data_IF_535582653592
#
_entry.id   IF_535582653592
#
_cell.length_a   1.000
_cell.length_b   1.000
_cell.length_c   1.000
_cell.angle_alpha   90.00
_cell.angle_beta   90.00
_cell.angle_gamma   90.00
#
_symmetry.space_group_name_H-M   'P 1'
#
loop_
_entity.id
_entity.type
_entity.pdbx_description
1 polymer ?
#
# COMPACT_ATOMS: atom_id res chain seq x y z
N UNK A 1 55.07 -15.14 20.01
CA UNK A 1 55.02 -13.19 20.08
C UNK A 1 53.62 -13.42 19.11
N UNK A 2 52.96 -14.57 17.91
CA UNK A 2 51.74 -14.39 17.35
C UNK A 2 50.59 -13.84 17.67
N UNK A 3 50.15 -15.29 18.40
CA UNK A 3 48.79 -15.38 19.02
C UNK A 3 47.94 -14.15 19.57
N UNK A 4 49.00 -13.10 20.86
CA UNK A 4 48.29 -12.05 21.13
C UNK A 4 47.21 -11.13 20.65
N UNK A 5 48.31 -11.04 19.15
CA UNK A 5 47.91 -9.62 18.15
C UNK A 5 46.73 -10.56 17.45
N UNK A 6 46.79 -11.71 17.15
CA UNK A 6 45.63 -12.15 16.41
C UNK A 6 44.12 -12.35 17.12
N UNK A 7 44.60 -12.29 18.27
CA UNK A 7 43.42 -12.25 19.23
C UNK A 7 42.89 -11.00 19.24
N UNK A 8 43.71 -10.29 19.37
CA UNK A 8 43.60 -8.33 19.39
C UNK A 8 42.63 -8.12 17.95
N UNK A 9 43.18 -8.76 17.20
CA UNK A 9 42.53 -8.50 16.18
C UNK A 9 41.02 -9.14 15.64
N UNK A 10 40.80 -10.36 16.09
CA UNK A 10 39.39 -10.40 16.30
C UNK A 10 38.53 -10.00 16.71
N UNK A 11 38.99 -9.62 17.85
CA UNK A 11 38.10 -8.76 19.58
C UNK A 11 37.95 -7.61 18.33
N UNK A 12 38.49 -6.86 17.54
CA UNK A 12 38.38 -5.76 17.21
C UNK A 12 37.15 -5.54 15.80
N UNK A 13 37.40 -7.00 15.34
CA UNK A 13 36.82 -6.85 14.08
C UNK A 13 35.24 -7.65 15.06
N UNK A 14 34.93 -8.09 15.97
CA UNK A 14 33.51 -8.37 16.60
C UNK A 14 33.01 -7.07 17.00
N UNK A 15 34.00 -6.27 17.43
CA UNK A 15 33.32 -4.76 17.97
C UNK A 15 32.79 -3.88 16.74
N UNK A 16 33.55 -4.02 15.63
CA UNK A 16 33.14 -3.12 14.12
C UNK A 16 32.10 -3.90 13.58
N UNK A 17 31.80 -4.79 13.79
CA UNK A 17 30.96 -6.03 13.25
C UNK A 17 29.31 -5.44 13.71
N UNK A 18 29.67 -5.10 15.29
CA UNK A 18 28.24 -5.20 16.00
C UNK A 18 27.73 -3.43 16.03
N UNK A 19 28.80 -2.32 15.79
CA UNK A 19 28.39 -1.30 15.54
C UNK A 19 27.77 -0.98 14.56
N UNK A 20 28.32 -1.66 13.30
CA UNK A 20 27.77 -1.93 11.60
C UNK A 20 26.27 -1.97 12.05
N UNK A 21 25.91 -3.18 12.49
CA UNK A 21 24.85 -3.77 12.74
C UNK A 21 24.00 -2.92 13.18
N UNK A 22 24.43 -2.17 14.42
CA UNK A 22 22.89 -1.48 15.16
C UNK A 22 22.96 0.03 13.95
N UNK A 23 23.92 0.44 13.35
CA UNK A 23 23.75 1.28 12.44
C UNK A 23 22.67 1.13 11.56
N UNK A 24 23.12 -0.27 10.78
CA UNK A 24 22.03 -0.33 9.75
C UNK A 24 20.42 -0.89 10.42
N UNK A 25 20.20 -1.43 11.61
CA UNK A 25 19.23 -1.70 12.19
C UNK A 25 18.32 -0.20 12.20
N UNK A 26 19.38 0.63 12.62
CA UNK A 26 18.92 2.21 13.09
C UNK A 26 18.23 3.12 11.83
N UNK A 27 18.92 3.27 10.78
CA UNK A 27 18.79 3.07 9.44
C UNK A 27 17.70 2.71 8.64
N UNK A 28 17.23 1.42 8.95
CA UNK A 28 16.19 0.72 8.37
C UNK A 28 15.05 0.74 9.42
N UNK A 29 15.16 0.89 10.32
CA UNK A 29 14.27 1.22 11.16
C UNK A 29 13.43 3.05 10.57
N UNK A 30 14.66 3.77 11.04
CA UNK A 30 14.28 4.89 10.44
C UNK A 30 13.94 5.43 9.01
N UNK A 31 14.29 4.53 7.99
CA UNK A 31 13.70 4.62 7.06
C UNK A 31 12.08 4.18 6.82
N UNK A 32 11.79 3.01 7.36
CA UNK A 32 10.39 2.48 7.52
C UNK A 32 9.44 3.68 8.50
N UNK A 33 10.40 4.23 9.40
CA UNK A 33 9.46 5.17 10.34
C UNK A 33 9.15 6.53 9.74
N UNK A 34 10.28 7.23 8.61
CA UNK A 34 10.27 8.42 7.74
C UNK A 34 8.57 8.12 6.63
N UNK A 35 9.04 6.86 6.51
CA UNK A 35 7.97 6.52 4.89
C UNK A 35 6.91 6.51 5.91
N UNK A 36 6.53 6.21 6.95
CA UNK A 36 5.11 6.17 7.64
C UNK A 36 4.54 7.67 8.10
N UNK A 37 5.25 8.50 7.92
CA UNK A 37 5.37 9.93 7.78
C UNK A 37 4.73 10.67 6.75
N UNK A 38 4.61 9.82 5.56
CA UNK A 38 4.47 10.90 4.74
C UNK A 38 2.48 11.10 4.18
N UNK A 39 2.11 11.36 5.35
CA UNK A 39 0.98 10.98 5.56
C UNK A 39 -0.17 12.73 4.80
N UNK A 40 -0.35 13.04 3.74
CA UNK A 40 -1.51 13.53 3.54
C UNK A 40 -2.86 13.60 4.57
N UNK A 41 -2.75 13.98 5.64
CA UNK A 41 -4.25 13.96 6.65
C UNK A 41 -5.21 15.37 5.72
N UNK A 42 -5.63 14.88 5.10
CA UNK A 42 -6.80 15.78 4.97
C UNK A 42 -8.09 15.16 5.73
N UNK A 43 -8.33 15.42 6.50
CA UNK A 43 -9.48 15.36 7.79
C UNK A 43 -11.00 15.67 7.49
N UNK A 44 -11.50 15.64 5.98
CA UNK A 44 -12.55 16.36 5.43
C UNK A 44 -13.58 15.49 5.31
N UNK A 45 -13.75 14.52 6.11
CA UNK A 45 -14.84 13.62 6.00
C UNK A 45 -15.23 12.08 6.88
N UNK A 46 -14.38 12.58 8.22
CA UNK A 46 -14.30 12.12 9.42
C UNK A 46 -13.48 10.43 9.45
N UNK A 47 -12.79 10.18 8.77
CA UNK A 47 -11.81 9.64 7.98
C UNK A 47 -9.97 9.95 7.56
N UNK A 48 -9.25 9.09 8.21
CA UNK A 48 -7.58 9.66 7.68
C UNK A 48 -7.57 8.80 6.24
N UNK A 49 -7.48 9.65 5.43
CA UNK A 49 -6.47 9.55 4.33
C UNK A 49 -4.89 9.64 3.84
N UNK A 50 -4.79 8.56 3.57
CA UNK A 50 -2.97 9.00 3.52
C UNK A 50 -2.77 7.95 1.98
N UNK A 51 -1.73 8.82 1.29
CA UNK A 51 -1.06 8.71 0.24
C UNK A 51 0.20 8.54 0.23
N UNK A 52 0.48 7.43 -0.83
CA UNK A 52 2.58 7.65 -0.78
C UNK A 52 2.75 8.75 -2.15
N UNK A 53 3.62 8.80 -1.85
CA UNK A 53 4.12 9.68 -2.71
C UNK A 53 4.71 9.20 -3.91
N UNK A 54 4.09 9.28 -5.26
CA UNK A 54 4.22 8.95 -6.00
C UNK A 54 4.34 9.95 -7.35
N UNK A 55 5.08 10.29 -8.47
CA UNK A 55 4.67 11.81 -9.14
C UNK A 55 3.34 11.51 -10.03
N UNK A 56 2.82 10.42 -9.89
CA UNK A 56 1.86 10.69 -10.97
C UNK A 56 0.32 11.41 -9.77
N UNK A 57 0.86 11.06 -8.56
CA UNK A 57 -0.14 11.50 -7.60
C UNK A 57 -0.07 13.35 -6.85
N UNK A 58 1.49 13.79 -7.43
CA UNK A 58 1.77 15.09 -7.19
C UNK A 58 0.91 16.19 -7.87
N UNK A 59 0.00 15.66 -9.10
CA UNK A 59 -1.09 16.32 -9.78
C UNK A 59 -2.04 16.98 -9.44
N UNK A 60 -2.53 15.89 -9.01
CA UNK A 60 -3.70 14.83 -8.05
C UNK A 60 -3.74 16.00 -6.51
N UNK A 61 -4.84 17.51 -7.07
CA UNK A 61 -5.09 17.92 -5.54
C UNK A 61 -6.11 16.86 -4.76
N UNK A 62 -5.38 16.54 -3.29
CA UNK A 62 -6.18 15.82 -2.50
C UNK A 62 -7.63 15.67 -2.02
N UNK A 63 -8.39 16.91 -2.49
CA UNK A 63 -9.71 17.38 -2.44
C UNK A 63 -10.68 16.66 -3.24
N UNK A 64 -10.02 16.87 -4.64
CA UNK A 64 -11.07 16.13 -5.92
C UNK A 64 -10.88 14.95 -5.95
N UNK A 65 -9.38 14.35 -5.20
CA UNK A 65 -9.76 12.92 -5.21
C UNK A 65 -10.99 12.41 -4.86
N UNK A 66 -10.66 12.84 -3.21
CA UNK A 66 -11.83 12.65 -2.30
C UNK A 66 -13.17 12.58 -2.77
N UNK A 67 -13.53 13.67 -2.93
CA UNK A 67 -15.07 14.25 -3.73
C UNK A 67 -15.26 13.43 -5.02
N UNK A 68 -14.58 12.31 -5.52
CA UNK A 68 -14.29 11.29 -6.67
C UNK A 68 -15.16 10.29 -6.27
N UNK A 69 -13.87 9.52 -5.18
CA UNK A 69 -14.27 8.64 -4.36
C UNK A 69 -15.44 8.80 -3.79
N UNK A 70 -15.97 9.71 -2.95
CA UNK A 70 -17.17 9.36 -2.15
C UNK A 70 -18.24 9.34 -3.58
N UNK A 71 -18.15 9.89 -4.44
CA UNK A 71 -19.29 9.82 -5.62
C UNK A 71 -19.37 8.50 -5.89
N UNK A 72 -18.74 7.74 -5.65
CA UNK A 72 -18.42 6.23 -6.56
C UNK A 72 -19.81 5.36 -6.30
N UNK A 73 -20.70 4.93 -7.44
CA UNK A 73 -21.47 4.18 -7.46
C UNK A 73 -21.75 2.49 -7.74
N UNK A 74 -23.07 2.10 -7.47
CA UNK A 74 -22.64 0.33 -8.05
C UNK A 74 -22.33 0.40 -9.55
N UNK A 75 -22.65 1.19 -9.97
CA UNK A 75 -22.54 1.53 -11.98
C UNK A 75 -20.67 1.27 -12.05
N UNK A 76 -19.85 1.85 -11.06
CA UNK A 76 -18.54 1.87 -11.31
C UNK A 76 -17.98 0.86 -10.53
N UNK A 77 -18.22 -0.22 -10.03
CA UNK A 77 -17.89 -1.51 -9.53
C UNK A 77 -17.51 -2.49 -10.99
N UNK A 78 -16.50 -2.99 -10.76
CA UNK A 78 -15.72 -3.58 -11.35
C UNK A 78 -15.10 -4.79 -11.00
N UNK A 79 -15.44 -4.97 -9.94
CA UNK A 79 -15.54 -6.42 -9.30
C UNK A 79 -16.01 -6.05 -7.66
N UNK A 80 -16.35 -7.71 -7.49
CA UNK A 80 -16.94 -7.75 -5.68
C UNK A 80 -16.78 -9.22 -5.89
N UNK A 81 -16.48 -9.76 -4.26
CA UNK A 81 -16.30 -10.60 -3.78
C UNK A 81 -16.51 -10.34 -2.05
N UNK A 82 -16.11 -12.07 -1.71
CA UNK A 82 -16.48 -12.14 -0.08
C UNK A 82 -15.51 -10.85 0.44
N UNK A 83 -14.46 -10.49 0.53
CA UNK A 83 -13.68 -9.53 1.03
C UNK A 83 -13.91 -8.10 0.79
N UNK A 84 -15.01 -7.17 0.02
CA UNK A 84 -15.49 -6.44 -0.59
C UNK A 84 -15.73 -6.16 -1.92
N UNK A 85 -16.27 -4.89 -2.32
CA UNK A 85 -15.74 -4.24 -3.41
C UNK A 85 -15.08 -3.63 -4.50
N UNK A 86 -14.51 -3.40 -5.44
CA UNK A 86 -13.83 -3.11 -6.23
C UNK A 86 -14.46 -2.02 -7.26
N UNK A 87 -14.16 -0.65 -7.30
CA UNK A 87 -15.03 0.20 -7.97
C UNK A 87 -13.49 0.90 -9.12
N UNK A 88 -14.03 1.23 -9.80
CA UNK A 88 -13.27 2.02 -11.00
C UNK A 88 -13.16 3.98 -10.43
N UNK A 89 -12.10 4.20 -10.59
CA UNK A 89 -12.29 5.49 -10.05
C UNK A 89 -11.84 6.40 -11.38
N UNK A 90 -12.35 7.25 -12.25
CA UNK A 90 -11.73 7.54 -13.28
C UNK A 90 -11.59 9.39 -12.74
N UNK A 91 -10.02 9.77 -12.40
CA UNK A 91 -10.24 11.34 -12.08
C UNK A 91 -9.81 12.15 -13.76
N UNK A 92 -9.07 11.73 -14.31
CA UNK A 92 -8.87 12.03 -16.00
C UNK A 92 -8.47 11.47 -17.08
N UNK A 93 -8.83 11.65 -18.06
CA UNK A 93 -8.66 10.67 -19.45
C UNK A 93 -7.64 9.81 -19.43
N UNK A 94 -6.67 10.01 -18.66
CA UNK A 94 -5.12 9.83 -18.60
C UNK A 94 -5.03 9.23 -16.98
N UNK A 95 -5.96 9.34 -16.16
CA UNK A 95 -5.66 8.94 -15.18
C UNK A 95 -6.70 7.94 -14.28
N UNK A 96 -6.46 6.76 -13.92
CA UNK A 96 -7.89 5.70 -13.36
C UNK A 96 -7.30 4.89 -12.20
N UNK A 97 -7.90 5.02 -11.27
CA UNK A 97 -7.40 3.86 -9.93
C UNK A 97 -8.35 2.82 -9.81
N UNK A 98 -7.94 1.72 -9.11
CA UNK A 98 -8.61 0.82 -8.96
C UNK A 98 -9.18 1.18 -7.09
N UNK A 99 -10.36 1.33 -6.51
CA UNK A 99 -10.63 1.64 -5.18
C UNK A 99 -11.04 0.18 -4.65
N UNK A 100 -10.28 -0.77 -4.11
CA UNK A 100 -11.44 -1.51 -3.26
C UNK A 100 -11.96 -1.26 -1.71
N UNK A 101 -13.18 -1.02 -1.79
CA UNK A 101 -13.36 -0.60 -0.38
C UNK A 101 -13.84 -1.96 0.33
N UNK A 102 -13.64 -2.53 1.28
CA UNK A 102 -13.24 -3.07 2.63
C UNK A 102 -14.28 -2.72 3.51
N UNK A 103 -15.46 -2.79 3.79
CA UNK A 103 -16.12 -3.20 5.34
C UNK A 103 -15.22 -3.06 6.44
N UNK A 104 -15.89 -2.63 7.07
CA UNK A 104 -15.54 -3.12 8.82
C UNK A 104 -16.48 -3.74 9.70
N UNK A 105 -17.06 -4.69 9.16
CA UNK A 105 -17.49 -5.82 9.85
C UNK A 105 -16.96 -6.39 11.19
N UNK A 106 -15.98 -6.80 10.95
CA UNK A 106 -15.06 -7.72 11.94
C UNK A 106 -13.86 -7.35 12.60
N UNK A 107 -13.06 -7.52 13.27
CA UNK A 107 -11.95 -7.54 13.96
C UNK A 107 -11.22 -8.11 12.52
N UNK A 108 -11.58 -9.31 12.18
CA UNK A 108 -10.83 -9.91 11.34
C UNK A 108 -10.70 -9.37 9.90
N UNK A 109 -11.57 -8.72 9.68
CA UNK A 109 -11.58 -7.79 7.61
C UNK A 109 -10.67 -6.79 8.42
N UNK A 110 -10.51 -6.04 9.33
CA UNK A 110 -9.73 -4.83 9.83
C UNK A 110 -8.22 -5.43 9.40
N UNK A 111 -7.59 -6.76 10.19
CA UNK A 111 -6.90 -7.39 10.30
C UNK A 111 -6.33 -7.48 8.83
N UNK A 112 -7.00 -8.20 7.57
CA UNK A 112 -6.88 -8.30 6.46
C UNK A 112 -6.67 -6.97 5.73
N UNK A 113 -7.37 -5.46 5.84
CA UNK A 113 -6.89 -4.42 5.85
C UNK A 113 -5.39 -4.03 6.36
N UNK A 114 -5.09 -4.49 7.04
CA UNK A 114 -3.20 -3.74 7.86
C UNK A 114 -2.41 -4.89 7.12
N UNK A 115 -2.81 -6.10 7.06
CA UNK A 115 -2.27 -7.85 6.55
C UNK A 115 -1.94 -6.85 4.90
N UNK A 116 -3.02 -6.42 4.01
CA UNK A 116 -2.80 -6.08 3.17
C UNK A 116 -1.72 -4.65 2.88
N UNK A 117 -2.19 -3.86 3.96
CA UNK A 117 -1.16 -2.51 3.86
C UNK A 117 -0.01 -2.94 4.46
N UNK A 118 0.45 -3.96 4.79
CA UNK A 118 1.73 -4.31 5.34
C UNK A 118 2.49 -4.85 4.21
N UNK A 119 1.50 -5.61 3.54
CA UNK A 119 2.51 -6.21 2.60
C UNK A 119 2.34 -5.58 1.17
N UNK A 120 1.90 -3.98 0.89
CA UNK A 120 1.52 -3.85 -0.57
C UNK A 120 2.06 -2.86 -0.36
N UNK A 121 2.36 -1.61 0.90
CA UNK A 121 2.47 -0.42 0.77
C UNK A 121 3.52 0.30 0.78
N UNK A 122 4.63 -0.85 0.63
CA UNK A 122 6.38 -0.60 0.28
C UNK A 122 7.07 -1.08 -0.74
N UNK A 123 6.13 -1.93 -1.20
CA UNK A 123 6.22 -2.70 -2.57
C UNK A 123 6.24 -2.05 -4.03
N UNK A 124 7.69 -1.96 -4.95
CA UNK A 124 7.34 -1.18 -5.77
C UNK A 124 7.89 -2.00 -6.92
N UNK A 125 7.04 -2.73 -8.04
CA UNK A 125 7.40 -3.63 -8.50
C UNK A 125 6.90 -3.77 -10.04
N UNK A 126 7.28 -3.96 -11.71
CA UNK A 126 6.21 -3.63 -12.63
C UNK A 126 5.34 -5.28 -12.68
N UNK A 127 5.77 -6.02 -12.16
CA UNK A 127 4.43 -7.51 -12.08
C UNK A 127 3.82 -7.43 -10.55
N UNK A 128 3.66 -6.24 -10.07
CA UNK A 128 3.16 -6.01 -8.74
C UNK A 128 2.19 -5.13 -8.95
N UNK A 129 0.93 -5.19 -8.67
CA UNK A 129 -0.29 -3.73 -8.88
C UNK A 129 0.43 -2.72 -7.50
N UNK A 130 0.41 -1.85 -7.94
CA UNK A 130 1.19 -0.96 -7.30
C UNK A 130 -0.12 -0.06 -6.34
N UNK A 131 -0.09 -0.24 -5.36
CA UNK A 131 -0.82 0.79 -3.89
C UNK A 131 -0.18 2.05 -4.01
N UNK A 132 -1.06 2.94 -3.91
CA UNK A 132 -0.78 4.58 -4.00
C UNK A 132 -1.17 5.23 -2.71
N UNK A 133 -2.66 4.53 -2.31
CA UNK A 133 -2.42 4.92 -1.06
C UNK A 133 -3.38 4.22 -0.02
N UNK A 134 -4.72 4.81 1.05
CA UNK A 134 -5.49 4.37 1.28
C UNK A 134 -6.69 5.15 2.44
N UNK A 135 -7.44 5.33 2.53
CA UNK A 135 -8.49 5.63 3.52
C UNK A 135 -9.12 5.04 4.32
N UNK A 136 -8.94 5.65 5.60
CA UNK A 136 -9.74 4.72 6.92
C UNK A 136 -11.07 5.36 7.27
N UNK A 137 -11.97 4.81 7.68
CA UNK A 137 -13.17 5.25 8.16
C UNK A 137 -13.32 4.10 9.51
N UNK A 138 -14.12 4.83 10.54
CA UNK A 138 -14.78 3.95 11.64
C UNK A 138 -15.77 2.55 11.00
N UNK A 139 -16.50 2.92 9.55
CA UNK A 139 -17.55 1.67 8.86
C UNK A 139 -17.04 1.36 8.25
N UNK A 140 -15.39 1.85 7.58
CA UNK A 140 -15.15 1.08 5.88
C UNK A 140 -13.64 1.59 5.98
N UNK A 141 -12.69 1.15 5.05
CA UNK A 141 -11.44 1.39 4.54
C UNK A 141 -11.00 1.13 3.24
N UNK A 142 -10.95 1.71 2.48
CA UNK A 142 -10.58 2.03 0.69
C UNK A 142 -9.38 1.67 0.72
N UNK A 143 -8.60 0.98 -0.21
CA UNK A 143 -7.45 0.71 -0.40
C UNK A 143 -7.46 1.07 -2.12
N UNK A 144 -6.38 2.12 -2.11
CA UNK A 144 -6.25 2.86 -3.83
C UNK A 144 -5.38 2.21 -4.56
N UNK A 145 -5.58 1.71 -5.68
CA UNK A 145 -4.36 0.68 -6.39
C UNK A 145 -3.98 1.59 -7.84
N UNK A 146 -3.17 1.16 -8.66
CA UNK A 146 -3.40 1.66 -10.00
C UNK A 146 -4.35 0.76 -10.44
N UNK A 147 -4.93 1.12 -11.54
CA UNK A 147 -6.11 0.51 -12.56
C UNK A 147 -5.30 -0.43 -13.43
N UNK A 148 -5.20 -1.73 -13.24
CA UNK A 148 -4.77 -2.83 -14.41
C UNK A 148 -6.15 -2.42 -15.66
N UNK A 149 -5.46 -1.41 -16.85
CA UNK A 149 -6.13 -1.82 -18.03
C UNK A 149 -6.56 -3.02 -18.49
N UNK A 150 -5.74 -4.12 -18.75
CA UNK A 150 -6.10 -5.35 -18.68
C UNK A 150 -6.92 -6.36 -18.78
N UNK A 151 -7.82 -5.65 -17.30
CA UNK A 151 -8.87 -6.49 -16.80
C UNK A 151 -7.67 -7.63 -15.43
N UNK A 152 -8.70 -8.63 -15.00
CA UNK A 152 -8.11 -9.97 -14.60
C UNK A 152 -7.65 -10.92 -15.46
N UNK A 153 -6.36 -11.43 -14.87
CA UNK A 153 -5.93 -12.85 -15.69
C UNK A 153 -7.19 -13.64 -15.68
N UNK A 154 -8.13 -14.10 -14.80
CA UNK A 154 -8.93 -15.21 -14.39
C UNK A 154 -9.98 -14.45 -16.07
N UNK A 155 -10.15 -13.23 -16.53
CA UNK A 155 -11.28 -13.05 -17.16
C UNK A 155 -10.96 -13.21 -18.70
N UNK A 156 -9.25 -13.12 -18.75
CA UNK A 156 -8.53 -12.98 -19.77
C UNK A 156 -8.40 -14.68 -20.10
N UNK A 157 -8.40 -15.84 -19.15
CA UNK A 157 -8.50 -16.93 -19.57
C UNK A 157 -9.35 -18.01 -19.86
N UNK A 158 -10.47 -17.23 -18.53
CA UNK A 158 -11.87 -18.20 -18.75
C UNK A 158 -12.93 -17.27 -19.26
N UNK A 159 -13.32 -16.15 -19.55
CA UNK A 159 -14.14 -15.23 -19.44
C UNK A 159 -15.24 -15.15 -19.05
N UNK A 160 -14.73 -15.46 -17.42
CA UNK A 160 -15.45 -15.50 -16.22
C UNK A 160 -15.02 -14.44 -15.24
N UNK A 161 -15.88 -13.21 -15.15
CA UNK A 161 -15.49 -12.46 -14.24
C UNK A 161 -15.42 -12.53 -12.77
N UNK A 162 -14.32 -13.29 -12.55
CA UNK A 162 -13.84 -14.13 -10.90
C UNK A 162 -13.30 -12.86 -10.42
N UNK A 163 -13.10 -11.84 -9.96
CA UNK A 163 -12.53 -10.69 -9.50
C UNK A 163 -12.07 -11.29 -8.41
N UNK A 164 -11.55 -12.50 -8.09
CA UNK A 164 -11.22 -12.83 -6.65
C UNK A 164 -9.87 -12.91 -6.13
N UNK A 165 -8.78 -12.86 -6.99
CA UNK A 165 -7.87 -13.22 -6.90
C UNK A 165 -6.89 -12.33 -7.80
N UNK A 166 -7.27 -11.06 -7.60
CA UNK A 166 -6.15 -10.30 -8.53
C UNK A 166 -5.56 -8.92 -7.42
N UNK A 167 -6.03 -8.97 -6.16
CA UNK A 167 -4.76 -8.44 -5.00
C UNK A 167 -4.29 -9.32 -4.12
N UNK A 168 -3.43 -9.73 -4.56
CA UNK A 168 -2.33 -11.30 -3.96
C UNK A 168 -2.73 -12.25 -4.30
#
# INVERSE_FOLDING_TARGET
MGNSKNIALYVFICVVSFIISKIIMTIVCYRRWKRKQMVVQDSLSGGKLVMFNSPKMNTLKSNMFLKRTMKLTNKDIIGSGGYGAVYKLTINESISFAVKRLNRISAEQDRGFERELEAMGDIKHRNIVTLHGYYSTTQYNLLIYELMTNGSLDEVLYGICLCLFLIV
#
